data_IF_197888186010
#
_entry.id   IF_197888186010
#
_cell.length_a   1.000
_cell.length_b   1.000
_cell.length_c   1.000
_cell.angle_alpha   90.00
_cell.angle_beta   90.00
_cell.angle_gamma   90.00
#
_symmetry.space_group_name_H-M   'P 1'
#
loop_
_entity.id
_entity.type
_entity.pdbx_description
1 polymer ?
#
# COMPACT_ATOMS: atom_id res chain seq x y z
N UNK A 1 5.34 -9.48 3.27
CA UNK A 1 6.42 -10.37 3.19
C UNK A 1 6.51 -11.48 4.40
N UNK A 2 7.07 -12.74 4.58
CA UNK A 2 7.53 -13.42 5.16
C UNK A 2 8.63 -14.19 4.59
N UNK A 3 9.35 -14.03 5.27
CA UNK A 3 10.67 -15.27 4.56
C UNK A 3 12.00 -15.70 5.92
N UNK A 4 12.18 -16.98 5.40
CA UNK A 4 13.56 -17.43 6.37
C UNK A 4 14.75 -16.15 6.38
N UNK A 5 14.98 -15.83 7.48
CA UNK A 5 16.86 -15.19 7.47
C UNK A 5 17.68 -16.10 7.78
N UNK A 6 18.64 -15.52 7.38
CA UNK A 6 20.65 -16.57 7.63
C UNK A 6 20.22 -17.24 9.04
N UNK A 7 19.62 -16.98 9.94
CA UNK A 7 19.19 -18.13 11.28
C UNK A 7 17.82 -19.43 11.28
N UNK A 8 17.57 -19.00 10.09
CA UNK A 8 16.18 -20.11 9.47
C UNK A 8 15.12 -19.74 10.50
N UNK A 9 15.01 -18.46 11.07
CA UNK A 9 13.54 -17.75 11.74
C UNK A 9 13.25 -17.12 10.33
N UNK A 10 11.41 -17.03 10.79
CA UNK A 10 10.67 -16.44 9.88
C UNK A 10 10.70 -15.07 10.30
N UNK A 11 10.78 -13.90 9.10
CA UNK A 11 10.73 -12.60 9.69
C UNK A 11 10.07 -12.15 8.50
N UNK A 12 9.29 -11.11 9.67
CA UNK A 12 8.31 -10.52 8.66
C UNK A 12 8.88 -8.96 7.95
N UNK A 13 8.28 -8.67 6.95
CA UNK A 13 8.58 -7.35 6.34
C UNK A 13 7.38 -6.54 5.88
N UNK A 14 7.12 -5.30 6.69
CA UNK A 14 6.46 -4.73 5.73
C UNK A 14 6.90 -3.24 5.20
N UNK A 15 6.50 -2.75 3.99
CA UNK A 15 7.00 -1.22 3.18
C UNK A 15 5.80 -0.67 2.76
N UNK A 16 5.88 0.40 3.92
CA UNK A 16 4.64 1.44 3.64
C UNK A 16 5.11 2.59 2.63
N UNK A 17 4.25 2.95 1.86
CA UNK A 17 4.50 3.45 0.62
C UNK A 17 3.16 4.59 0.99
N UNK A 18 4.10 5.79 0.74
CA UNK A 18 3.08 6.92 0.84
C UNK A 18 3.78 8.29 -0.06
N UNK A 19 3.31 9.29 -0.22
CA UNK A 19 3.66 10.38 -0.89
C UNK A 19 4.10 10.31 -2.30
N UNK A 20 3.86 11.11 -3.41
CA UNK A 20 4.79 11.44 -4.86
C UNK A 20 4.89 12.35 -5.29
N UNK A 21 5.94 12.22 -5.78
CA UNK A 21 6.60 13.31 -6.91
C UNK A 21 6.57 12.74 -7.97
N UNK A 22 6.37 13.42 -9.43
CA UNK A 22 7.34 12.61 -10.56
C UNK A 22 8.20 13.34 -10.45
N UNK A 23 8.93 12.57 -11.22
CA UNK A 23 10.28 12.48 -11.65
C UNK A 23 10.79 13.64 -12.60
N UNK A 24 12.35 14.34 -12.36
CA UNK A 24 13.17 15.51 -12.96
C UNK A 24 13.38 14.90 -14.46
N UNK A 25 12.86 16.02 -15.07
CA UNK A 25 14.09 16.03 -16.50
C UNK A 25 15.39 16.12 -16.41
N UNK A 26 16.11 16.54 -14.93
CA UNK A 26 17.75 16.43 -14.79
C UNK A 26 17.76 16.11 -13.47
N UNK A 27 19.02 15.52 -12.71
CA UNK A 27 19.30 15.26 -11.63
C UNK A 27 19.13 16.32 -10.59
N UNK A 28 19.01 17.57 -10.63
CA UNK A 28 18.95 18.96 -9.99
C UNK A 28 17.35 18.97 -9.76
N UNK A 29 16.30 18.97 -10.79
CA UNK A 29 15.47 18.90 -11.04
C UNK A 29 14.81 17.31 -10.00
N UNK A 30 15.18 16.38 -10.03
CA UNK A 30 14.88 15.33 -9.30
C UNK A 30 15.08 15.58 -7.55
N UNK A 31 16.17 15.61 -7.44
CA UNK A 31 16.57 15.91 -6.04
C UNK A 31 15.56 17.16 -5.52
N UNK A 32 15.83 18.04 -6.30
CA UNK A 32 14.43 19.03 -5.38
C UNK A 32 12.95 18.67 -4.97
N UNK A 33 12.50 17.88 -6.37
CA UNK A 33 11.24 16.85 -5.66
C UNK A 33 11.17 16.19 -4.88
N UNK A 34 12.32 15.50 -4.64
CA UNK A 34 12.76 14.62 -3.65
C UNK A 34 13.04 15.49 -1.99
N UNK A 35 13.44 16.64 -2.12
CA UNK A 35 13.36 17.65 -1.16
C UNK A 35 12.16 18.00 -0.63
N UNK A 36 11.43 18.89 -1.74
CA UNK A 36 10.27 19.05 -1.45
C UNK A 36 9.49 17.77 -0.84
N UNK A 37 9.27 16.74 -1.43
CA UNK A 37 8.36 15.32 -0.85
C UNK A 37 8.39 14.74 0.62
N UNK A 38 10.19 15.33 0.99
CA UNK A 38 10.52 15.06 2.18
C UNK A 38 9.84 16.18 3.11
N UNK A 39 10.03 17.59 2.44
CA UNK A 39 9.53 18.80 3.54
C UNK A 39 8.08 19.23 3.06
N UNK A 40 7.08 17.95 2.27
CA UNK A 40 5.56 18.21 2.93
C UNK A 40 5.20 17.77 3.90
N UNK A 41 4.69 18.44 5.37
CA UNK A 41 4.07 17.79 6.49
C UNK A 41 2.64 16.89 6.36
N UNK A 42 2.09 16.75 5.19
CA UNK A 42 0.54 15.87 5.22
C UNK A 42 1.12 14.82 4.67
N UNK A 43 2.06 14.64 3.91
CA UNK A 43 2.87 13.45 3.31
C UNK A 43 3.83 13.03 4.32
N UNK A 44 4.41 13.58 5.02
CA UNK A 44 5.42 13.04 6.17
C UNK A 44 4.58 12.39 7.28
N UNK A 45 3.13 13.14 7.26
CA UNK A 45 2.36 12.86 8.38
C UNK A 45 1.35 11.37 8.25
N UNK A 46 0.88 11.42 6.98
CA UNK A 46 0.41 9.90 6.35
C UNK A 46 1.78 9.13 6.77
N UNK A 47 2.60 9.33 5.58
CA UNK A 47 3.62 8.21 5.99
C UNK A 47 3.79 7.60 7.14
N UNK A 48 4.21 8.38 8.46
CA UNK A 48 4.40 8.00 10.00
C UNK A 48 3.11 7.18 10.19
N UNK A 49 2.03 8.07 10.27
CA UNK A 49 0.82 7.50 10.59
C UNK A 49 0.69 6.31 10.09
N UNK A 50 1.48 5.69 8.87
CA UNK A 50 1.51 4.04 8.15
C UNK A 50 2.47 3.15 8.45
N UNK A 51 3.28 4.09 8.78
CA UNK A 51 4.95 3.27 9.92
C UNK A 51 4.15 2.88 11.01
N UNK A 52 3.61 2.98 12.21
CA UNK A 52 2.89 3.33 12.88
C UNK A 52 2.16 1.84 13.10
N UNK A 53 0.89 2.04 12.22
CA UNK A 53 0.22 1.56 11.78
C UNK A 53 0.84 0.13 11.73
N UNK A 54 1.92 -0.20 10.67
CA UNK A 54 2.73 -1.48 10.19
C UNK A 54 3.35 -2.29 11.42
N UNK A 55 4.33 -1.12 12.22
CA UNK A 55 4.38 -1.20 13.72
C UNK A 55 3.88 -2.15 14.76
N UNK A 56 2.65 -1.53 14.56
CA UNK A 56 1.18 -2.17 15.45
C UNK A 56 1.00 -3.98 14.91
N UNK A 57 0.63 -3.81 13.61
CA UNK A 57 0.20 -4.81 13.02
C UNK A 57 1.36 -5.88 12.76
N UNK A 58 2.60 -5.81 12.98
CA UNK A 58 3.55 -6.80 13.00
C UNK A 58 3.74 -6.94 14.74
N UNK A 59 3.62 -6.15 15.58
CA UNK A 59 3.31 -6.45 16.99
C UNK A 59 2.03 -7.50 17.40
N UNK A 60 1.62 -7.59 16.78
CA UNK A 60 0.37 -8.89 17.09
C UNK A 60 0.94 -10.42 16.63
N UNK A 61 1.93 -10.43 15.72
CA UNK A 61 2.35 -11.60 15.08
C UNK A 61 4.03 -12.14 15.68
N UNK A 62 4.82 -10.95 15.97
CA UNK A 62 6.16 -11.00 16.07
C UNK A 62 6.71 -10.85 17.53
N UNK A 63 7.56 -11.71 17.70
CA UNK A 63 8.46 -11.34 19.62
C UNK A 63 8.65 -10.54 19.66
N UNK A 64 7.99 -9.82 20.70
CA UNK A 64 8.24 -8.64 21.72
C UNK A 64 9.19 -7.84 21.63
N UNK A 65 9.63 -7.17 21.16
CA UNK A 65 10.72 -6.22 20.95
C UNK A 65 11.54 -6.39 19.80
N UNK A 66 10.90 -6.92 19.04
CA UNK A 66 11.66 -7.56 17.63
C UNK A 66 11.08 -6.90 16.51
N UNK A 67 10.19 -6.18 16.43
CA UNK A 67 9.84 -5.06 15.78
C UNK A 67 10.62 -3.73 15.72
N UNK A 68 11.41 -3.47 14.10
CA UNK A 68 12.08 -2.19 14.15
C UNK A 68 11.56 -1.46 12.82
N UNK A 69 12.08 -0.32 12.44
CA UNK A 69 11.98 0.12 11.61
C UNK A 69 13.93 0.57 11.27
N UNK A 70 14.09 -0.17 10.16
CA UNK A 70 15.54 -0.46 9.77
C UNK A 70 15.42 0.46 8.71
N UNK A 71 14.71 0.95 8.18
CA UNK A 71 15.04 2.27 7.13
C UNK A 71 13.32 3.01 7.11
N UNK A 72 13.88 4.45 7.18
CA UNK A 72 12.68 5.05 7.85
C UNK A 72 13.03 6.23 6.90
N UNK A 73 11.87 6.75 5.99
CA UNK A 73 11.78 7.83 5.29
C UNK A 73 12.30 7.89 3.99
N UNK A 74 12.82 6.95 3.32
CA UNK A 74 13.71 7.15 2.30
C UNK A 74 12.81 7.28 1.01
N UNK A 75 13.74 7.85 -0.12
CA UNK A 75 13.08 8.15 -1.13
C UNK A 75 13.56 7.11 -2.53
N UNK A 76 12.79 6.30 -2.78
CA UNK A 76 12.72 5.45 -3.84
C UNK A 76 12.06 6.28 -4.99
N UNK A 77 13.01 5.93 -6.23
CA UNK A 77 12.81 6.28 -7.27
C UNK A 77 12.55 5.07 -8.35
N UNK A 78 11.42 5.31 -9.13
CA UNK A 78 10.92 4.54 -9.91
C UNK A 78 11.08 5.46 -11.73
N UNK A 79 10.76 4.82 -12.48
CA UNK A 79 10.18 5.22 -14.10
C UNK A 79 10.07 6.75 -14.52
N UNK A 80 8.99 6.94 -13.57
CA UNK A 80 7.97 8.14 -13.63
C UNK A 80 7.73 9.21 -12.25
N UNK A 81 7.89 8.01 -10.94
CA UNK A 81 7.60 8.96 -9.96
C UNK A 81 8.59 8.35 -8.63
N UNK A 82 8.81 9.19 -7.71
CA UNK A 82 9.49 8.66 -6.70
C UNK A 82 8.46 8.79 -5.59
N UNK A 83 8.51 7.88 -4.41
CA UNK A 83 7.79 7.87 -3.21
C UNK A 83 8.91 7.83 -1.89
N UNK A 84 8.03 8.28 -0.90
CA UNK A 84 8.36 8.00 0.41
C UNK A 84 8.38 6.58 0.94
N UNK A 85 9.19 5.90 1.14
CA UNK A 85 9.28 4.40 1.58
C UNK A 85 9.80 4.15 2.99
N UNK A 86 9.35 3.48 3.57
CA UNK A 86 9.89 2.78 4.78
C UNK A 86 9.72 1.22 4.72
N UNK A 87 10.39 1.12 5.88
CA UNK A 87 10.80 -0.55 5.93
C UNK A 87 10.81 -0.76 7.64
N UNK A 88 9.86 -1.63 7.70
CA UNK A 88 9.73 -2.25 9.22
C UNK A 88 9.71 -3.65 9.03
N UNK A 89 10.76 -3.87 10.29
CA UNK A 89 10.81 -5.52 10.16
C UNK A 89 10.43 -5.89 11.31
N UNK A 90 9.88 -7.69 11.63
CA UNK A 90 10.03 -8.21 12.79
C UNK A 90 10.39 -9.58 12.97
N UNK A 91 10.74 -10.53 13.61
CA UNK A 91 10.49 -11.70 14.12
C UNK A 91 9.26 -12.26 14.40
N UNK A 92 8.76 -13.39 13.42
CA UNK A 92 7.54 -14.35 13.70
C UNK A 92 7.90 -15.19 14.74
N UNK A 93 7.04 -15.10 15.45
CA UNK A 93 6.99 -16.03 16.62
C UNK A 93 7.03 -17.14 16.28
N UNK A 94 7.30 -18.20 16.91
CA UNK A 94 7.75 -19.33 16.65
C UNK A 94 6.37 -20.43 16.36
N UNK A 95 5.42 -19.89 17.15
CA UNK A 95 4.07 -20.69 17.19
C UNK A 95 3.04 -20.22 15.78
N UNK A 96 3.49 -18.92 15.40
CA UNK A 96 2.82 -18.23 14.18
C UNK A 96 3.72 -18.86 12.66
N UNK A 97 2.65 -18.53 11.95
CA UNK A 97 2.47 -19.08 10.54
C UNK A 97 3.06 -17.79 9.81
N UNK A 98 3.33 -17.57 8.26
CA UNK A 98 3.02 -16.30 7.09
C UNK A 98 1.24 -16.09 7.20
N UNK A 99 0.53 -16.98 7.26
CA UNK A 99 -0.89 -16.81 7.62
C UNK A 99 -1.21 -15.77 8.51
N UNK A 100 -0.59 -16.03 9.82
CA UNK A 100 -1.10 -15.28 10.60
C UNK A 100 -0.47 -14.02 10.51
N UNK A 101 0.40 -13.47 10.11
CA UNK A 101 1.08 -12.07 9.50
C UNK A 101 -0.05 -11.90 8.52
N UNK A 102 -0.24 -12.22 7.51
CA UNK A 102 -1.28 -11.65 6.73
C UNK A 102 -2.62 -11.62 7.52
N UNK A 103 -3.18 -12.15 8.09
CA UNK A 103 -4.22 -12.12 8.94
C UNK A 103 -4.20 -10.87 9.68
N UNK A 104 -2.83 -10.69 10.89
CA UNK A 104 -2.45 -9.69 11.34
C UNK A 104 -2.32 -8.26 10.18
N UNK A 105 -1.75 -8.02 9.19
CA UNK A 105 -1.21 -7.12 8.57
C UNK A 105 -3.28 -7.03 7.58
N UNK A 106 -3.88 -7.44 7.01
CA UNK A 106 -4.94 -7.09 6.15
C UNK A 106 -6.70 -7.01 7.32
N UNK A 107 -7.07 -6.18 6.55
CA UNK A 107 -6.47 -5.01 5.44
C UNK A 107 -5.21 -4.34 5.47
N UNK A 108 -4.59 -3.97 4.45
CA UNK A 108 -3.36 -2.99 4.61
C UNK A 108 -3.88 -1.67 5.09
N UNK A 109 -2.78 -1.06 5.90
CA UNK A 109 -3.17 0.22 6.20
C UNK A 109 -3.59 1.01 4.99
N UNK A 110 -3.06 1.54 3.98
CA UNK A 110 -2.94 2.45 2.80
C UNK A 110 -4.54 2.48 2.58
N UNK A 111 -5.14 0.95 2.48
CA UNK A 111 -6.54 1.09 1.65
C UNK A 111 -7.83 0.94 2.86
N UNK A 112 -7.09 1.06 4.42
CA UNK A 112 -8.27 1.62 5.16
C UNK A 112 -8.21 2.58 6.09
N UNK A 113 -6.71 2.77 6.84
CA UNK A 113 -6.99 4.06 7.89
C UNK A 113 -5.95 3.57 9.55
N UNK A 114 -6.22 4.29 10.11
CA UNK A 114 -5.80 4.83 11.60
C UNK A 114 -6.95 4.93 11.89
N UNK A 115 -7.19 5.02 13.45
CA UNK A 115 -7.51 3.65 13.78
C UNK A 115 -8.34 2.49 12.96
N UNK A 116 -7.55 1.12 12.91
CA UNK A 116 -7.89 0.40 11.75
C UNK A 116 -9.25 0.28 11.17
N UNK A 117 -9.60 -0.46 12.54
CA UNK A 117 -11.65 -0.77 12.56
C UNK A 117 -12.31 0.01 12.36
N UNK A 118 -11.95 1.46 13.06
CA UNK A 118 -13.20 2.54 13.06
C UNK A 118 -13.15 3.41 11.39
N UNK A 119 -11.74 3.15 10.85
CA UNK A 119 -11.55 3.33 9.43
C UNK A 119 -12.53 2.17 8.33
N UNK A 120 -12.54 1.32 9.27
CA UNK A 120 -13.10 -0.05 7.97
C UNK A 120 -14.82 0.11 8.05
N UNK A 121 -15.29 0.52 9.33
CA UNK A 121 -16.76 1.28 9.83
C UNK A 121 -16.75 2.07 8.83
N UNK A 122 -15.72 3.36 8.91
CA UNK A 122 -16.89 4.86 7.91
C UNK A 122 -16.69 4.14 6.73
N UNK A 123 -15.77 3.54 6.25
CA UNK A 123 -15.44 2.62 4.83
C UNK A 123 -16.81 1.96 4.43
N UNK A 124 -17.17 1.03 5.49
CA UNK A 124 -18.93 0.30 5.31
C UNK A 124 -19.85 0.94 4.98
N UNK A 125 -19.91 2.15 5.85
CA UNK A 125 -20.94 2.88 6.07
C UNK A 125 -20.93 4.14 4.98
N UNK A 126 -20.22 4.61 4.16
CA UNK A 126 -20.08 5.45 3.18
C UNK A 126 -19.79 5.17 2.15
N UNK A 127 -18.79 3.71 1.12
CA UNK A 127 -18.63 2.99 0.43
C UNK A 127 -20.67 2.87 -0.26
N UNK A 128 -21.13 2.70 -1.16
CA UNK A 128 -22.29 2.46 -1.65
C UNK A 128 -21.70 0.90 -2.66
N UNK A 129 -20.83 0.46 -3.29
CA UNK A 129 -20.67 -0.78 -3.73
C UNK A 129 -19.18 -1.34 -2.86
N UNK A 130 -19.44 -2.72 -3.13
CA UNK A 130 -18.27 -3.60 -2.53
C UNK A 130 -17.41 -3.16 -3.40
N UNK A 131 -16.03 -3.48 -2.71
CA UNK A 131 -14.93 -3.17 -3.15
C UNK A 131 -14.21 -4.58 -3.88
N UNK A 132 -14.90 -5.56 -3.71
CA UNK A 132 -14.53 -7.05 -4.82
C UNK A 132 -12.45 -7.33 -4.31
N UNK A 133 -12.14 -7.40 -5.39
CA UNK A 133 -10.38 -7.67 -5.51
C UNK A 133 -9.75 -6.12 -5.32
N UNK A 134 -10.48 -5.43 -5.48
CA UNK A 134 -9.40 -3.92 -4.70
C UNK A 134 -9.54 -3.76 -3.17
N UNK A 135 -8.56 -3.44 -2.80
CA UNK A 135 -8.25 -3.36 -1.39
C UNK A 135 -7.66 -4.51 -1.01
N UNK A 136 -7.77 -5.31 -1.68
CA UNK A 136 -7.64 -7.04 -1.17
C UNK A 136 -5.76 -7.46 -1.10
N UNK A 137 -5.33 -8.66 -1.42
CA UNK A 137 -4.40 -9.10 -1.33
C UNK A 137 -4.17 -9.70 -2.41
N UNK A 138 -3.08 -10.11 -3.21
CA UNK A 138 -2.25 -10.85 -4.29
C UNK A 138 -0.85 -11.38 -3.86
N UNK A 139 -0.72 -12.50 -4.34
CA UNK A 139 0.52 -13.10 -3.77
C UNK A 139 1.31 -14.48 -4.46
N UNK A 140 1.89 -15.25 -3.59
CA UNK A 140 2.23 -16.30 -3.84
C UNK A 140 2.45 -16.71 -1.98
N UNK A 141 2.38 -18.04 -1.83
CA UNK A 141 2.47 -18.68 -0.74
C UNK A 141 3.45 -19.72 -1.60
N UNK A 142 4.89 -20.16 -1.02
CA UNK A 142 5.69 -21.32 -1.28
C UNK A 142 5.53 -22.54 -0.38
N UNK A 143 5.97 -23.19 -1.00
CA UNK A 143 5.90 -24.88 -0.39
C UNK A 143 6.93 -24.96 0.78
N UNK A 144 7.56 -23.85 1.79
CA UNK A 144 8.75 -23.66 2.42
C UNK A 144 8.05 -22.83 3.82
N UNK A 145 6.53 -22.64 3.50
CA UNK A 145 5.98 -21.27 4.28
C UNK A 145 5.96 -20.30 4.36
N UNK A 146 6.86 -19.53 3.06
CA UNK A 146 6.83 -18.32 3.20
C UNK A 146 6.12 -17.38 2.01
N UNK A 147 5.57 -16.57 2.47
CA UNK A 147 5.04 -15.78 1.75
C UNK A 147 5.49 -14.46 1.30
N UNK A 148 5.16 -14.02 -0.28
CA UNK A 148 4.97 -12.33 -1.19
C UNK A 148 4.10 -12.45 -1.19
N UNK A 149 3.53 -10.81 -0.92
CA UNK A 149 2.22 -10.34 -1.25
C UNK A 149 2.14 -8.57 -1.53
N UNK A 150 1.19 -8.14 -2.02
CA UNK A 150 0.81 -6.58 -2.47
C UNK A 150 -0.43 -6.36 -2.44
N UNK A 151 -1.05 -5.01 -2.36
CA UNK A 151 -2.12 -4.80 -2.11
C UNK A 151 -2.35 -4.69 -3.68
N UNK A 152 -3.88 -5.14 -3.91
CA UNK A 152 -4.38 -5.07 -5.28
C UNK A 152 -5.01 -3.51 -4.91
N UNK A 153 -3.97 -3.06 -5.47
CA UNK A 153 -4.25 -1.51 -6.29
C UNK A 153 -3.76 -1.35 -7.62
N UNK A 154 -4.13 -0.43 -8.10
CA UNK A 154 -3.81 0.22 -10.07
C UNK A 154 -3.75 -1.15 -10.52
N UNK A 155 -5.13 -2.22 -10.38
CA UNK A 155 -5.54 -3.15 -11.09
C UNK A 155 -6.68 -2.61 -11.87
N UNK A 156 -6.62 -3.41 -13.07
CA UNK A 156 -8.19 -3.74 -13.74
C UNK A 156 -8.26 -4.89 -13.55
N UNK A 157 -9.46 -5.15 -13.55
CA UNK A 157 -10.18 -6.64 -13.70
C UNK A 157 -11.24 -6.91 -14.79
N UNK A 158 -10.87 -7.80 -15.59
CA UNK A 158 -11.52 -8.06 -17.01
C UNK A 158 -12.21 -9.29 -16.78
N UNK A 159 -13.49 -9.10 -16.91
CA UNK A 159 -14.62 -10.49 -16.85
C UNK A 159 -15.23 -10.29 -18.21
N UNK A 160 -15.72 -12.05 -18.53
CA UNK A 160 -16.90 -12.41 -19.76
C UNK A 160 -18.18 -11.47 -19.68
N UNK A 161 -18.38 -10.69 -20.47
CA UNK A 161 -19.80 -10.23 -20.58
C UNK A 161 -20.53 -10.61 -21.71
N UNK A 162 -21.79 -11.48 -21.45
CA UNK A 162 -22.46 -11.57 -22.51
C UNK A 162 -22.66 -10.72 -23.48
N UNK A 163 -22.78 -9.28 -23.07
CA UNK A 163 -23.48 -8.32 -24.12
C UNK A 163 -22.24 -7.68 -25.08
N UNK A 164 -21.05 -7.39 -24.03
CA UNK A 164 -20.24 -6.95 -24.29
C UNK A 164 -18.91 -7.56 -24.83
N UNK A 165 -18.65 -9.05 -24.87
CA UNK A 165 -17.50 -9.66 -25.08
C UNK A 165 -16.86 -9.69 -23.50
N UNK A 166 -16.29 -8.38 -22.98
CA UNK A 166 -15.63 -8.67 -21.44
C UNK A 166 -16.12 -6.89 -21.02
N UNK A 167 -16.45 -7.05 -19.34
CA UNK A 167 -16.48 -6.13 -18.70
C UNK A 167 -15.05 -5.42 -18.11
N UNK A 168 -14.68 -4.65 -18.23
CA UNK A 168 -13.36 -4.13 -17.59
C UNK A 168 -13.80 -2.81 -16.44
N UNK A 169 -13.08 -3.71 -15.14
CA UNK A 169 -13.31 -2.44 -14.02
C UNK A 169 -12.63 -2.07 -13.45
N UNK A 170 -11.87 -0.81 -13.01
CA UNK A 170 -10.80 -0.19 -12.36
C UNK A 170 -11.06 0.67 -11.27
N UNK A 171 -10.83 0.29 -9.91
CA UNK A 171 -10.98 1.32 -8.61
C UNK A 171 -10.24 1.55 -8.44
N UNK A 172 -10.28 3.01 -7.94
CA UNK A 172 -8.89 3.85 -7.08
C UNK A 172 -9.89 4.67 -5.80
N UNK A 173 -8.86 4.89 -4.91
CA UNK A 173 -9.14 5.82 -4.18
C UNK A 173 -8.00 6.53 -3.56
N UNK A 174 -8.48 7.78 -2.32
CA UNK A 174 -7.62 8.54 -1.64
C UNK A 174 -7.57 8.45 -1.02
N UNK A 175 -6.79 8.74 0.08
CA UNK A 175 -6.66 8.94 1.72
C UNK A 175 -7.27 9.91 2.28
N UNK A 176 -8.38 10.37 2.80
CA UNK A 176 -8.89 11.35 3.86
C UNK A 176 -8.37 11.49 5.03
N UNK A 177 -8.00 12.73 5.06
CA UNK A 177 -7.48 13.08 6.54
C UNK A 177 -8.37 14.69 6.86
N UNK A 178 -8.33 15.44 7.97
CA UNK A 178 -8.48 16.17 8.23
C UNK A 178 -8.75 17.56 7.60
N UNK A 179 -7.24 17.29 7.20
CA UNK A 179 -7.32 18.51 6.19
C UNK A 179 -7.19 18.24 4.94
N UNK A 180 -7.94 17.18 4.55
CA UNK A 180 -8.33 16.85 3.02
C UNK A 180 -9.32 17.63 2.29
N UNK A 181 -9.00 18.37 1.48
CA UNK A 181 -9.96 19.12 0.03
C UNK A 181 -10.72 18.35 -0.74
N UNK A 182 -12.09 18.04 -0.44
CA UNK A 182 -12.25 17.46 -1.61
C UNK A 182 -12.50 17.30 -3.23
N UNK A 183 -12.06 17.88 -3.64
CA UNK A 183 -12.17 18.41 -4.95
C UNK A 183 -10.52 18.11 -5.40
N UNK A 184 -9.59 18.25 -4.07
CA UNK A 184 -8.28 17.62 -4.80
C UNK A 184 -8.32 16.03 -4.72
N UNK A 185 -8.95 15.69 -3.39
CA UNK A 185 -8.60 14.50 -3.31
C UNK A 185 -9.55 13.19 -4.02
N UNK A 186 -10.38 13.86 -4.90
CA UNK A 186 -11.66 13.40 -5.84
C UNK A 186 -10.37 13.34 -7.33
N UNK A 187 -9.70 14.37 -7.60
CA UNK A 187 -8.62 14.56 -9.08
C UNK A 187 -7.41 13.73 -8.32
N UNK A 188 -7.42 13.52 -7.50
CA UNK A 188 -5.89 12.32 -7.43
C UNK A 188 -6.67 10.95 -7.60
N UNK A 189 -8.11 10.71 -7.10
CA UNK A 189 -8.28 9.35 -7.54
C UNK A 189 -8.60 9.08 -8.98
N UNK A 190 -9.23 10.29 -9.75
CA UNK A 190 -8.67 10.46 -11.24
C UNK A 190 -7.03 9.66 -11.61
N UNK A 191 -6.73 11.05 -11.36
CA UNK A 191 -4.65 10.35 -11.22
C UNK A 191 -4.23 9.41 -11.68
N UNK A 192 -4.99 8.62 -10.39
CA UNK A 192 -4.30 7.17 -9.90
C UNK A 192 -5.48 6.27 -11.33
N UNK A 193 -6.79 5.99 -11.42
CA UNK A 193 -7.33 5.27 -12.52
C UNK A 193 -6.28 5.54 -13.76
N UNK A 194 -6.03 7.02 -14.28
CA UNK A 194 -5.43 7.44 -15.30
C UNK A 194 -4.70 6.45 -16.53
N UNK A 195 -3.84 6.24 -15.89
CA UNK A 195 -2.88 5.19 -16.78
C UNK A 195 -3.29 3.72 -17.06
N UNK A 196 -4.26 3.35 -16.46
CA UNK A 196 -5.31 1.62 -16.06
C UNK A 196 -6.12 2.67 -17.77
N UNK A 197 -7.02 3.51 -17.59
CA UNK A 197 -7.92 4.16 -18.57
C UNK A 197 -7.49 4.29 -19.74
N UNK A 198 -6.01 4.78 -20.37
CA UNK A 198 -5.01 5.28 -21.26
C UNK A 198 -4.89 3.79 -21.88
N UNK A 199 -4.22 2.66 -21.19
CA UNK A 199 -4.23 1.60 -21.35
C UNK A 199 -5.58 0.82 -22.23
N UNK A 200 -6.89 1.14 -22.07
CA UNK A 200 -7.90 0.22 -22.16
C UNK A 200 -8.03 1.24 -23.37
N UNK A 201 -8.11 2.07 -23.32
CA UNK A 201 -8.34 3.21 -24.49
C UNK A 201 -7.21 3.16 -25.79
N UNK A 202 -6.48 2.72 -25.62
CA UNK A 202 -5.09 2.21 -26.64
C UNK A 202 -5.34 0.82 -27.19
N UNK A 203 -6.55 0.10 -27.17
CA UNK A 203 -6.48 -1.08 -27.10
C UNK A 203 -8.02 -0.99 -28.51
N UNK A 204 -8.42 -0.06 -28.06
CA UNK A 204 -9.93 0.37 -29.39
C UNK A 204 -9.24 1.50 -30.59
#
# INVERSE_FOLDING_TARGET
KADFNENGKLTATLRPIAGTRPRGKTPQEDQAYAADLLADPKEVAEHIMLVDLGRNDLGRVCVKGSVTVDELMVIERYSHVMHIVSNVVGEIEPDKTAWDLLKACFPAGTVSGAPKIRAMEIIYELEPERRGPYSGVYGYYDFEGQLNSAITIRTMIVRPDPENQCLVSVQSGAGMVADSVPELEYQETLNKARGLLEAIRSIN
#
